data_IF_327526862675
#
_entry.id   IF_327526862675
#
_cell.length_a   1.000
_cell.length_b   1.000
_cell.length_c   1.000
_cell.angle_alpha   90.00
_cell.angle_beta   90.00
_cell.angle_gamma   90.00
#
_symmetry.space_group_name_H-M   'P 1'
#
loop_
_entity.id
_entity.type
_entity.pdbx_description
1 polymer ?
#
# COMPACT_ATOMS: atom_id res chain seq x y z
N UNK A 1 6.63 1.78 -19.07
CA UNK A 1 5.69 0.93 -19.38
C UNK A 1 4.45 1.88 -19.81
N UNK A 2 4.25 1.85 -21.23
CA UNK A 2 2.80 2.36 -21.77
C UNK A 2 1.67 1.01 -22.24
N UNK A 3 0.72 1.23 -21.81
CA UNK A 3 -0.34 0.27 -22.34
C UNK A 3 -1.87 1.47 -22.97
N UNK A 4 -1.88 0.84 -24.09
CA UNK A 4 -2.83 1.77 -25.26
C UNK A 4 -3.90 0.43 -25.11
N UNK A 5 -5.52 1.18 -24.76
CA UNK A 5 -6.42 0.64 -24.82
C UNK A 5 -6.82 0.66 -25.96
N UNK A 6 -8.05 -0.40 -26.34
CA UNK A 6 -8.76 -0.30 -27.62
C UNK A 6 -10.57 0.78 -27.59
N UNK A 7 -11.03 1.29 -28.39
CA UNK A 7 -11.61 1.97 -28.69
C UNK A 7 -13.32 1.55 -27.94
N UNK A 8 -13.14 0.07 -27.34
CA UNK A 8 -14.84 -0.12 -26.62
C UNK A 8 -14.24 -0.92 -25.27
N UNK A 9 -12.96 -0.18 -24.79
CA UNK A 9 -12.67 -0.73 -23.33
C UNK A 9 -13.15 0.16 -22.14
N UNK A 10 -13.87 0.07 -21.89
CA UNK A 10 -13.84 1.03 -20.21
C UNK A 10 -12.87 0.38 -19.12
N UNK A 11 -11.91 1.09 -18.74
CA UNK A 11 -10.80 0.93 -18.10
C UNK A 11 -10.47 0.02 -17.90
N UNK A 12 -10.52 -1.30 -17.73
CA UNK A 12 -10.82 -2.54 -17.23
C UNK A 12 -10.29 -2.30 -15.60
N UNK A 13 -10.69 -2.95 -14.58
CA UNK A 13 -10.00 -3.08 -13.06
C UNK A 13 -8.87 -3.85 -13.29
N UNK A 14 -7.69 -3.17 -13.42
CA UNK A 14 -5.88 -3.39 -13.31
C UNK A 14 -5.71 -3.24 -12.05
N UNK A 15 -5.32 -4.46 -11.84
CA UNK A 15 -4.22 -3.98 -10.67
C UNK A 15 -3.15 -4.77 -10.83
N UNK A 16 -1.86 -3.65 -10.24
CA UNK A 16 -0.46 -3.79 -11.25
C UNK A 16 0.07 -4.09 -10.18
N UNK A 17 1.13 -5.07 -9.87
CA UNK A 17 1.65 -5.50 -9.22
C UNK A 17 3.43 -5.49 -9.32
N UNK A 18 4.26 -5.12 -8.48
CA UNK A 18 5.39 -5.77 -8.37
C UNK A 18 5.82 -6.49 -7.57
N UNK A 19 7.24 -6.65 -7.77
CA UNK A 19 7.78 -7.03 -6.31
C UNK A 19 8.55 -6.24 -5.40
N UNK A 20 8.44 -6.83 -4.08
CA UNK A 20 8.97 -5.62 -2.94
C UNK A 20 10.41 -5.29 -3.70
N UNK A 21 11.29 -5.74 -3.68
CA UNK A 21 12.68 -5.50 -4.33
C UNK A 21 12.91 -4.22 -5.50
N UNK A 22 11.69 -4.55 -6.27
CA UNK A 22 11.31 -3.33 -7.38
C UNK A 22 10.51 -2.04 -6.51
N UNK A 23 9.28 -2.23 -5.73
CA UNK A 23 8.81 -1.39 -5.09
C UNK A 23 10.14 -0.35 -3.85
N UNK A 24 11.00 -0.95 -3.70
CA UNK A 24 12.30 -0.52 -2.86
C UNK A 24 13.63 -0.08 -3.39
N UNK A 25 13.66 -0.71 -4.86
CA UNK A 25 14.68 -0.29 -6.05
C UNK A 25 15.27 0.94 -5.90
N UNK A 26 14.18 1.99 -5.45
CA UNK A 26 14.98 3.44 -5.66
C UNK A 26 15.40 4.38 -4.39
N UNK A 27 15.32 3.37 -3.04
CA UNK A 27 15.53 4.02 -1.73
C UNK A 27 17.03 3.37 -1.49
N UNK A 28 18.06 4.29 -1.27
CA UNK A 28 19.72 4.46 -1.20
C UNK A 28 19.30 3.95 0.33
N UNK A 29 19.60 2.88 0.84
CA UNK A 29 19.73 1.99 2.19
C UNK A 29 21.35 1.82 2.53
N UNK A 30 22.11 2.87 3.01
CA UNK A 30 23.37 2.65 3.52
C UNK A 30 23.02 1.24 4.27
N UNK A 31 24.07 0.55 4.26
CA UNK A 31 23.89 -0.61 5.02
C UNK A 31 25.12 -0.91 5.91
N UNK A 32 25.70 0.32 6.42
CA UNK A 32 26.56 0.94 7.60
C UNK A 32 26.17 2.20 8.47
N UNK A 33 24.72 2.37 8.45
CA UNK A 33 24.12 3.30 9.39
C UNK A 33 23.85 2.58 10.56
N UNK A 34 24.32 2.68 11.96
CA UNK A 34 23.77 1.97 13.27
C UNK A 34 22.39 2.08 13.12
N UNK A 35 21.95 0.98 13.81
CA UNK A 35 20.23 0.85 13.95
C UNK A 35 19.85 2.09 14.94
N UNK A 36 20.58 2.69 15.68
CA UNK A 36 20.15 3.48 16.68
C UNK A 36 19.50 5.00 16.00
N UNK A 37 20.09 5.23 14.99
CA UNK A 37 20.00 6.65 14.68
C UNK A 37 18.91 6.77 13.58
N UNK A 38 18.50 5.13 13.02
CA UNK A 38 17.72 5.08 12.30
C UNK A 38 15.85 5.41 13.09
N UNK A 39 16.51 4.67 14.56
CA UNK A 39 15.12 4.70 15.28
C UNK A 39 15.13 5.78 15.89
N UNK A 40 15.82 6.69 16.13
CA UNK A 40 15.96 8.15 16.47
C UNK A 40 15.34 8.91 15.28
N UNK A 41 15.88 8.86 14.38
CA UNK A 41 15.00 9.48 12.98
C UNK A 41 13.69 9.20 12.93
N UNK A 42 13.21 8.15 12.94
CA UNK A 42 11.66 7.99 12.97
C UNK A 42 10.82 8.48 14.03
N UNK A 43 11.36 9.04 15.30
CA UNK A 43 10.77 9.01 16.46
C UNK A 43 10.85 10.48 16.16
N UNK A 44 11.69 11.44 15.59
CA UNK A 44 11.93 12.90 15.55
C UNK A 44 11.35 13.25 14.67
N UNK A 45 10.79 12.51 13.49
CA UNK A 45 9.70 12.77 12.55
C UNK A 45 8.35 12.66 12.74
N UNK A 46 8.36 11.53 14.01
CA UNK A 46 7.03 11.25 14.28
C UNK A 46 6.47 11.99 15.24
N UNK A 47 7.57 12.72 15.91
CA UNK A 47 7.25 14.09 16.78
C UNK A 47 6.77 15.30 16.08
N UNK A 48 7.71 15.51 15.00
CA UNK A 48 7.19 16.41 14.46
C UNK A 48 5.65 16.75 13.68
N UNK A 49 5.06 15.47 13.04
CA UNK A 49 3.79 14.97 12.76
C UNK A 49 2.79 14.69 14.04
N UNK A 50 2.48 15.63 14.31
CA UNK A 50 1.00 15.29 15.96
C UNK A 50 -0.03 15.32 15.48
N UNK A 51 -0.49 15.70 14.19
CA UNK A 51 -1.77 16.26 14.12
C UNK A 51 -2.40 15.34 12.92
N UNK A 52 -3.07 14.50 12.78
CA UNK A 52 -4.16 13.94 11.55
C UNK A 52 -3.28 14.25 9.90
N UNK A 53 -4.28 15.57 9.36
CA UNK A 53 -3.37 16.10 8.29
C UNK A 53 -1.97 16.15 7.82
N UNK A 54 -1.35 16.73 9.33
CA UNK A 54 0.11 16.79 9.38
C UNK A 54 0.62 14.92 8.68
N UNK A 55 0.14 14.14 9.45
CA UNK A 55 0.67 12.87 9.55
C UNK A 55 0.17 12.41 8.08
N UNK A 56 -0.89 12.32 7.25
CA UNK A 56 -1.19 12.25 5.74
C UNK A 56 -0.58 12.94 4.84
N UNK A 57 -0.20 13.97 4.88
CA UNK A 57 0.00 15.34 3.73
C UNK A 57 1.46 15.51 3.73
N UNK A 58 2.36 15.19 4.83
CA UNK A 58 3.75 15.65 4.85
C UNK A 58 4.46 14.13 4.17
N UNK A 59 5.35 15.06 3.09
CA UNK A 59 6.38 13.59 2.62
C UNK A 59 6.46 13.04 3.52
N UNK A 60 7.18 11.55 3.71
CA UNK A 60 7.74 10.81 4.55
C UNK A 60 9.34 10.53 4.57
N UNK A 61 10.33 10.65 5.39
CA UNK A 61 11.79 10.24 5.28
C UNK A 61 11.28 8.50 4.37
N UNK A 62 12.47 8.42 3.94
CA UNK A 62 12.37 6.83 2.96
C UNK A 62 12.58 5.73 4.31
N UNK A 63 13.28 6.11 5.16
CA UNK A 63 13.42 5.58 6.62
C UNK A 63 12.01 4.32 7.02
N UNK A 64 10.94 5.53 7.76
CA UNK A 64 9.94 5.52 7.79
C UNK A 64 9.01 4.63 7.03
N UNK A 65 9.18 4.83 5.54
CA UNK A 65 8.30 4.41 4.44
C UNK A 65 8.71 3.12 4.38
N UNK A 66 9.80 2.62 4.28
CA UNK A 66 10.40 0.97 4.76
C UNK A 66 9.74 0.31 5.81
N UNK A 67 10.05 1.10 7.13
CA UNK A 67 9.18 0.88 8.26
C UNK A 67 7.83 0.18 8.55
N UNK A 68 6.99 0.94 7.87
CA UNK A 68 5.66 1.31 7.63
C UNK A 68 5.43 0.47 6.61
N UNK A 69 6.25 -0.05 5.09
CA UNK A 69 5.75 -0.65 4.84
C UNK A 69 5.98 -2.14 5.04
N UNK A 70 7.13 -2.88 6.06
CA UNK A 70 7.39 -3.69 6.56
C UNK A 70 6.25 -4.18 7.57
N UNK A 71 5.63 -3.10 8.68
CA UNK A 71 4.59 -3.42 9.48
C UNK A 71 3.37 -3.70 8.69
N UNK A 72 2.99 -3.07 7.76
CA UNK A 72 1.33 -3.08 7.23
C UNK A 72 1.77 -4.21 6.27
N UNK A 73 2.80 -4.78 5.52
CA UNK A 73 3.45 -6.43 5.09
C UNK A 73 2.85 -7.41 5.89
N UNK A 74 3.47 -7.34 7.07
CA UNK A 74 3.34 -8.30 8.00
C UNK A 74 1.86 -8.41 8.75
N UNK A 75 1.30 -7.68 8.94
CA UNK A 75 0.07 -7.48 9.56
C UNK A 75 -0.80 -7.95 8.09
N UNK A 76 -0.57 -7.79 6.75
CA UNK A 76 -1.43 -8.23 5.58
C UNK A 76 -1.19 -9.46 5.27
N UNK A 77 -0.01 -10.41 5.50
CA UNK A 77 0.97 -11.51 5.25
C UNK A 77 0.08 -11.80 6.51
N UNK A 78 0.05 -12.23 7.73
CA UNK A 78 -0.68 -12.72 9.03
C UNK A 78 -2.24 -12.88 8.79
N UNK A 79 -3.00 -11.72 8.33
CA UNK A 79 -4.41 -11.72 7.84
C UNK A 79 -4.63 -12.63 6.95
N UNK A 80 -3.86 -12.60 5.30
CA UNK A 80 -4.89 -13.11 4.61
C UNK A 80 -3.45 -13.84 3.19
N UNK A 81 -2.38 -14.16 3.64
CA UNK A 81 -1.24 -15.22 3.30
C UNK A 81 -1.24 -16.50 3.75
N UNK A 82 -2.43 -16.65 4.84
CA UNK A 82 -2.74 -18.10 5.43
C UNK A 82 -4.10 -18.71 5.38
N UNK A 83 -4.75 -19.94 5.39
CA UNK A 83 -5.63 -20.05 5.58
C UNK A 83 -6.46 -20.24 7.33
N UNK A 84 -7.50 -19.83 7.23
CA UNK A 84 -8.01 -19.33 8.59
C UNK A 84 -7.31 -20.25 10.28
N UNK A 85 -7.09 -21.34 9.69
CA UNK A 85 -6.21 -22.39 10.68
C UNK A 85 -4.50 -21.84 10.87
N UNK A 86 -4.46 -21.31 9.26
CA UNK A 86 -2.69 -21.32 9.61
C UNK A 86 -2.61 -19.46 9.65
N UNK A 87 -3.68 -18.84 9.58
CA UNK A 87 -3.63 -17.17 10.58
C UNK A 87 -3.28 -17.03 11.71
N UNK A 88 -4.17 -18.16 12.89
CA UNK A 88 -4.39 -18.45 13.92
C UNK A 88 -2.95 -19.47 14.49
N UNK A 89 -2.38 -19.83 13.68
CA UNK A 89 -0.90 -20.55 13.83
C UNK A 89 0.09 -19.35 13.83
N UNK A 90 0.29 -18.90 12.50
CA UNK A 90 0.86 -17.57 12.41
C UNK A 90 0.88 -16.72 13.70
N UNK A 91 -0.46 -16.28 13.96
CA UNK A 91 -0.13 -15.30 15.03
C UNK A 91 0.37 -15.75 16.29
N UNK A 92 -0.21 -16.80 16.62
CA UNK A 92 0.56 -17.67 17.80
C UNK A 92 2.10 -17.96 17.91
N UNK A 93 2.56 -17.86 16.85
CA UNK A 93 4.03 -17.91 16.48
C UNK A 93 4.65 -16.92 16.53
N UNK A 94 3.80 -15.58 15.99
CA UNK A 94 4.16 -14.69 16.02
C UNK A 94 4.20 -13.92 17.50
N UNK A 95 3.36 -14.46 18.28
CA UNK A 95 2.99 -14.13 19.91
C UNK A 95 4.43 -14.52 20.21
N UNK A 96 4.82 -15.91 20.58
CA UNK A 96 5.82 -16.88 21.74
C UNK A 96 7.00 -16.55 20.95
N UNK A 97 7.25 -16.59 19.48
CA UNK A 97 8.89 -16.39 19.35
C UNK A 97 9.30 -15.30 19.49
N UNK A 98 10.88 -15.58 20.01
CA UNK A 98 11.59 -14.49 21.05
C UNK A 98 12.00 -13.59 20.35
N UNK A 99 12.71 -14.32 18.49
CA UNK A 99 13.25 -13.39 17.53
C UNK A 99 11.97 -12.20 17.24
N UNK A 100 10.69 -12.52 17.30
CA UNK A 100 10.07 -11.41 16.79
C UNK A 100 10.01 -10.14 17.76
N UNK A 101 10.35 -10.41 19.04
CA UNK A 101 9.77 -9.27 19.86
C UNK A 101 10.63 -8.07 19.23
N UNK A 102 11.28 -7.66 18.31
CA UNK A 102 11.69 -6.02 18.36
C UNK A 102 10.30 -6.32 16.74
N UNK A 103 9.97 -6.67 15.92
CA UNK A 103 8.75 -6.43 15.42
C UNK A 103 7.72 -6.57 16.01
N UNK A 104 7.35 -6.82 17.02
CA UNK A 104 5.84 -6.69 18.04
C UNK A 104 6.16 -5.32 18.51
N UNK A 105 7.33 -4.81 19.08
CA UNK A 105 7.97 -3.57 19.61
C UNK A 105 7.28 -2.39 18.62
N UNK A 106 8.02 -2.68 17.53
CA UNK A 106 7.65 -1.81 15.53
C UNK A 106 6.17 -1.73 15.45
N UNK A 107 5.67 -2.64 15.74
CA UNK A 107 3.84 -2.66 14.98
C UNK A 107 3.19 -2.41 16.54
N UNK A 108 3.98 -2.23 17.71
CA UNK A 108 3.24 -1.86 18.66
C UNK A 108 2.81 -0.19 18.70
N UNK A 109 4.33 0.05 18.09
CA UNK A 109 4.89 1.70 18.20
C UNK A 109 4.14 2.37 16.95
N UNK A 110 4.09 1.67 16.00
CA UNK A 110 2.81 2.07 14.69
C UNK A 110 1.25 2.26 14.71
N UNK A 111 0.87 1.19 15.67
CA UNK A 111 -0.37 0.87 15.89
C UNK A 111 -0.70 1.75 16.56
N UNK A 112 0.04 2.34 17.84
CA UNK A 112 -0.47 3.75 18.93
C UNK A 112 -0.19 4.78 17.99
N UNK A 113 0.61 5.04 17.28
CA UNK A 113 1.14 6.22 16.30
C UNK A 113 -0.19 6.83 15.76
N UNK A 114 -0.79 5.84 15.20
CA UNK A 114 -1.65 5.96 14.14
C UNK A 114 -3.16 5.96 14.85
N UNK A 115 -3.23 5.28 16.37
CA UNK A 115 -4.48 5.44 16.88
C UNK A 115 -4.30 6.89 18.02
N UNK A 116 -3.03 7.28 17.89
CA UNK A 116 -2.94 8.47 18.88
C UNK A 116 -3.14 10.07 18.34
N UNK A 117 -3.40 10.10 16.50
CA UNK A 117 -3.41 10.92 15.48
C UNK A 117 -4.84 9.93 15.10
N UNK A 118 -5.86 9.90 15.37
CA UNK A 118 -7.17 8.83 15.30
C UNK A 118 -7.14 8.86 13.39
N UNK A 119 -6.32 8.19 12.50
CA UNK A 119 -5.58 7.61 11.55
C UNK A 119 -6.22 6.43 11.28
N UNK A 120 -7.05 5.94 10.82
CA UNK A 120 -7.53 4.65 10.18
C UNK A 120 -6.63 3.91 9.31
N UNK A 121 -6.30 2.36 9.82
CA UNK A 121 -5.59 1.27 9.11
C UNK A 121 -5.29 1.49 7.65
N UNK A 122 -7.06 1.94 7.17
CA UNK A 122 -6.99 2.00 5.45
C UNK A 122 -6.08 3.22 4.87
N UNK A 123 -6.13 4.43 5.79
CA UNK A 123 -5.55 6.23 5.82
C UNK A 123 -4.41 5.41 5.35
N UNK A 124 -3.79 4.99 6.33
CA UNK A 124 -2.07 4.61 6.80
C UNK A 124 -1.73 3.37 5.88
N UNK A 125 -2.31 2.69 5.30
CA UNK A 125 -1.98 1.62 4.64
C UNK A 125 -1.82 2.19 3.37
N UNK A 126 -3.04 3.26 2.74
CA UNK A 126 -2.98 4.07 1.54
C UNK A 126 -1.60 4.67 1.72
N UNK A 127 -1.55 5.51 2.67
CA UNK A 127 -0.36 6.45 2.52
C UNK A 127 1.05 5.91 2.93
N UNK A 128 1.49 4.85 3.23
CA UNK A 128 2.30 3.86 3.12
C UNK A 128 2.66 3.39 1.48
N UNK A 129 1.98 3.25 0.91
CA UNK A 129 1.60 2.72 -0.31
C UNK A 129 1.80 3.94 -1.42
N UNK A 130 1.80 5.03 -0.77
CA UNK A 130 1.56 6.46 -2.01
C UNK A 130 3.11 6.60 -1.98
N UNK A 131 3.79 7.06 -0.52
CA UNK A 131 5.14 7.22 -0.57
C UNK A 131 6.09 6.15 -1.25
N UNK A 132 5.56 5.01 -0.83
CA UNK A 132 6.53 3.73 -1.53
C UNK A 132 6.49 3.83 -2.85
N UNK A 133 5.79 4.36 -3.53
CA UNK A 133 5.44 4.51 -5.61
C UNK A 133 6.13 6.06 -4.91
N UNK A 134 6.28 6.92 -4.78
CA UNK A 134 6.11 8.58 -4.80
C UNK A 134 7.66 8.71 -5.89
N UNK A 135 8.61 7.84 -5.36
CA UNK A 135 9.75 8.25 -6.25
C UNK A 135 10.19 7.62 -7.55
N UNK A 136 9.29 6.40 -7.72
CA UNK A 136 9.34 5.25 -8.52
C UNK A 136 8.39 5.70 -9.44
N UNK A 137 7.54 6.03 -9.52
CA UNK A 137 6.50 6.60 -10.15
C UNK A 137 6.31 8.10 -10.76
N UNK A 138 7.51 8.40 -11.38
CA UNK A 138 7.89 9.72 -11.78
C UNK A 138 7.01 10.07 -12.97
N UNK A 139 6.07 9.08 -13.68
CA UNK A 139 5.26 9.89 -14.46
C UNK A 139 4.20 8.39 -14.92
N UNK A 140 3.06 8.68 -14.27
CA UNK A 140 1.45 7.89 -14.27
C UNK A 140 0.38 9.13 -14.55
N UNK A 141 1.20 9.08 -16.05
CA UNK A 141 -0.17 9.66 -16.78
C UNK A 141 -0.72 8.71 -18.00
N UNK A 142 -2.02 9.61 -17.75
CA UNK A 142 -2.48 8.94 -19.21
C UNK A 142 -2.34 10.06 -20.49
N UNK A 143 -1.73 9.66 -21.48
CA UNK A 143 -1.47 10.46 -22.67
C UNK A 143 -2.53 10.01 -23.52
N UNK A 144 -2.83 11.58 -23.70
CA UNK A 144 -4.24 11.29 -25.12
C UNK A 144 -3.72 12.22 -25.86
N UNK A 145 -4.29 11.85 -27.56
CA UNK A 145 -4.30 12.95 -28.64
C UNK A 145 -4.50 14.41 -28.26
N UNK A 146 -5.09 14.83 -27.23
CA UNK A 146 -5.35 16.21 -27.06
C UNK A 146 -4.04 16.73 -26.39
N UNK A 147 -3.07 17.29 -26.78
CA UNK A 147 -1.77 17.87 -25.95
C UNK A 147 -2.32 18.63 -24.72
N UNK A 148 -3.30 19.40 -24.79
CA UNK A 148 -3.33 20.34 -23.49
C UNK A 148 -4.30 19.70 -22.95
N UNK A 149 -4.40 18.59 -22.96
CA UNK A 149 -5.23 17.48 -21.86
C UNK A 149 -4.40 16.94 -20.84
N UNK A 150 -4.29 17.14 -19.59
CA UNK A 150 -3.42 16.33 -18.99
C UNK A 150 -4.62 16.12 -18.14
N UNK A 151 -4.32 14.44 -17.71
CA UNK A 151 -5.15 13.75 -16.55
C UNK A 151 -4.09 13.15 -15.75
N UNK A 152 -4.37 13.78 -14.75
CA UNK A 152 -3.82 13.31 -13.36
C UNK A 152 -4.47 11.96 -12.43
N UNK A 153 -3.70 10.90 -13.08
CA UNK A 153 -4.01 9.15 -12.96
C UNK A 153 -3.72 9.33 -10.77
N UNK A 154 -4.61 9.35 -10.37
CA UNK A 154 -3.86 8.98 -8.63
C UNK A 154 -4.13 7.39 -8.93
N UNK A 155 -3.23 6.95 -7.60
CA UNK A 155 -3.58 5.10 -7.55
C UNK A 155 -3.96 5.50 -5.82
N UNK A 156 -4.53 3.99 -5.61
CA UNK A 156 -5.10 3.10 -4.62
C UNK A 156 -4.40 2.29 -4.36
N UNK A 157 -4.19 2.17 -2.99
CA UNK A 157 -3.27 0.73 -2.59
C UNK A 157 -4.07 -0.42 -2.40
N UNK A 158 -3.63 -1.37 -3.57
CA UNK A 158 -4.85 -2.35 -3.16
C UNK A 158 -4.16 -3.64 -2.25
N UNK A 159 -2.99 -3.91 -2.10
CA UNK A 159 -2.48 -4.91 -1.52
C UNK A 159 -1.39 -4.34 -1.14
N UNK A 160 -0.52 -4.74 -0.02
CA UNK A 160 1.50 -4.62 0.16
C UNK A 160 1.07 -6.18 1.37
N UNK A 161 2.37 -6.40 0.61
CA UNK A 161 2.89 -7.80 1.61
C UNK A 161 4.51 -7.96 1.69
N UNK A 162 5.16 -9.18 1.78
CA UNK A 162 6.55 -9.69 2.25
C UNK A 162 6.74 -9.77 0.75
N UNK A 163 6.25 -9.55 -0.03
CA UNK A 163 5.93 -10.66 -1.72
C UNK A 163 6.38 -9.53 -2.59
N UNK A 164 5.24 -9.08 -2.52
CA UNK A 164 4.23 -7.82 -3.65
C UNK A 164 3.89 -6.76 -2.93
N UNK A 165 4.13 -5.51 -4.22
CA UNK A 165 2.85 -4.64 -3.93
C UNK A 165 2.28 -4.36 -5.00
N UNK A 166 0.90 -3.79 -4.43
CA UNK A 166 -0.29 -3.92 -6.20
C UNK A 166 -0.71 -2.74 -5.39
N UNK A 167 -1.52 -1.80 -6.34
CA UNK A 167 -1.87 -0.62 -6.90
C UNK A 167 -3.16 -0.71 -7.73
N UNK A 168 -3.71 -0.01 -7.78
CA UNK A 168 -4.86 0.33 -8.65
C UNK A 168 -4.62 2.08 -9.38
N UNK A 169 -5.17 1.97 -10.09
CA UNK A 169 -5.27 3.53 -10.67
C UNK A 169 -6.86 3.62 -9.96
N UNK A 170 -6.78 4.39 -9.87
CA UNK A 170 -8.03 5.84 -9.09
C UNK A 170 -8.51 7.14 -10.00
N UNK A 171 -9.54 7.28 -10.25
CA UNK A 171 -10.12 8.65 -10.75
C UNK A 171 -10.63 9.16 -9.93
N UNK A 172 -10.54 10.72 -9.64
CA UNK A 172 -11.31 11.40 -8.91
C UNK A 172 -12.75 11.60 -9.93
N UNK A 173 -13.70 12.34 -9.74
CA UNK A 173 -14.87 11.94 -10.67
C UNK A 173 -14.48 13.41 -11.23
N UNK A 174 -13.75 14.44 -11.17
CA UNK A 174 -13.53 15.74 -11.85
C UNK A 174 -12.56 15.19 -13.03
N UNK A 175 -11.31 14.21 -12.76
CA UNK A 175 -10.22 14.17 -13.87
C UNK A 175 -10.92 12.62 -14.75
N UNK A 176 -12.08 12.25 -14.57
CA UNK A 176 -12.86 10.73 -15.08
C UNK A 176 -13.10 11.35 -16.51
N UNK A 177 -11.89 10.91 -17.53
CA UNK A 177 -12.79 11.13 -19.32
C UNK A 177 -12.65 9.99 -19.91
N UNK A 178 -14.27 9.65 -20.38
CA UNK A 178 -14.45 8.50 -21.26
C UNK A 178 -13.04 8.40 -22.22
N UNK A 179 -13.14 7.03 -22.69
CA UNK A 179 -12.14 6.58 -23.53
C UNK A 179 -13.17 6.36 -25.12
N UNK A 180 -13.59 7.95 -25.54
CA UNK A 180 -14.35 7.77 -26.71
C UNK A 180 -13.99 8.04 -28.09
N UNK A 181 -12.64 8.06 -27.95
CA UNK A 181 -11.08 8.06 -29.42
C UNK A 181 -9.78 7.72 -29.39
N UNK A 182 -10.18 6.31 -30.03
CA UNK A 182 -8.26 6.03 -29.89
C UNK A 182 -8.14 4.95 -30.90
N UNK A 183 -8.53 5.13 -32.43
CA UNK A 183 -7.45 4.46 -33.40
C UNK A 183 -6.47 4.69 -33.52
N UNK A 184 -5.71 3.80 -33.86
CA UNK A 184 -4.78 3.25 -34.62
C UNK A 184 -2.87 2.62 -34.72
N UNK A 185 -3.91 1.35 -34.15
CA UNK A 185 -2.60 0.34 -34.49
C UNK A 185 -2.39 -0.89 -33.16
N UNK A 186 -2.78 -1.82 -34.23
CA UNK A 186 -1.73 -3.50 -33.86
C UNK A 186 -2.55 -4.47 -33.05
N UNK A 187 -2.80 -5.20 -33.54
CA UNK A 187 -3.47 -7.04 -33.13
C UNK A 187 -2.56 -7.51 -32.42
N UNK A 188 -3.11 -8.58 -31.59
CA UNK A 188 -2.49 -9.57 -30.60
C UNK A 188 -2.34 -9.26 -29.29
N UNK A 189 -3.47 -8.96 -28.41
CA UNK A 189 -3.03 -9.99 -27.47
C UNK A 189 -4.42 -10.43 -26.58
N UNK A 190 -4.46 -11.54 -26.79
CA UNK A 190 -6.06 -12.36 -25.89
C UNK A 190 -5.74 -11.87 -24.58
N UNK A 191 -6.82 -11.61 -23.70
CA UNK A 191 -6.61 -11.80 -21.86
C UNK A 191 -7.69 -12.52 -21.83
N UNK A 192 -7.64 -13.62 -21.07
CA UNK A 192 -8.38 -14.63 -20.43
C UNK A 192 -9.21 -13.80 -19.15
N UNK A 193 -10.62 -13.12 -19.34
CA UNK A 193 -11.42 -13.08 -17.93
C UNK A 193 -11.60 -14.31 -16.61
N UNK A 194 -11.06 -13.74 -16.30
CA UNK A 194 -11.67 -14.69 -14.75
C UNK A 194 -12.26 -13.83 -13.31
N UNK A 195 -13.79 -13.99 -13.08
CA UNK A 195 -14.62 -13.69 -12.38
C UNK A 195 -14.74 -13.57 -10.91
N UNK A 196 -14.36 -12.99 -10.27
CA UNK A 196 -14.29 -13.46 -8.46
C UNK A 196 -14.68 -12.04 -7.36
N UNK A 197 -16.17 -11.78 -7.63
CA UNK A 197 -16.45 -10.67 -6.38
C UNK A 197 -16.40 -11.19 -5.66
N UNK A 198 -15.98 -10.83 -4.10
CA UNK A 198 -16.45 -11.63 -2.83
C UNK A 198 -17.11 -10.20 -1.90
N UNK A 199 -18.01 -10.15 -1.37
CA UNK A 199 -18.38 -8.84 -0.81
C UNK A 199 -17.38 -8.38 0.45
N UNK A 200 -16.77 -7.12 0.37
CA UNK A 200 -15.95 -6.33 1.57
C UNK A 200 -16.49 -6.43 2.28
N UNK A 201 -18.01 -6.43 2.58
CA UNK A 201 -18.48 -5.98 4.08
C UNK A 201 -18.83 -6.82 5.32
N UNK A 202 -18.35 -7.98 4.79
CA UNK A 202 -18.78 -9.09 6.29
C UNK A 202 -16.98 -9.24 6.86
N UNK A 203 -15.88 -8.80 6.32
CA UNK A 203 -14.65 -8.92 6.76
C UNK A 203 -14.20 -8.14 8.12
N UNK A 204 -14.33 -7.09 7.53
CA UNK A 204 -14.53 -5.67 8.47
C UNK A 204 -14.98 -6.19 10.02
N UNK A 205 -15.88 -6.54 9.76
CA UNK A 205 -16.56 -7.21 11.31
C UNK A 205 -16.23 -8.24 12.20
N UNK A 206 -15.34 -8.83 11.53
CA UNK A 206 -14.86 -10.18 12.03
C UNK A 206 -13.10 -9.44 12.32
N UNK A 207 -12.53 -8.11 11.94
CA UNK A 207 -11.40 -7.86 12.33
C UNK A 207 -11.96 -7.12 13.72
N UNK A 208 -12.37 -6.30 13.61
CA UNK A 208 -13.03 -5.36 15.16
C UNK A 208 -12.91 -6.53 16.23
N UNK A 209 -13.59 -7.34 15.75
CA UNK A 209 -13.90 -8.76 17.16
C UNK A 209 -12.54 -9.26 17.85
N UNK A 210 -11.46 -9.87 16.42
CA UNK A 210 -10.31 -10.09 16.59
C UNK A 210 -9.58 -8.91 17.67
N UNK A 211 -9.51 -8.22 17.23
CA UNK A 211 -8.83 -7.21 17.98
C UNK A 211 -8.94 -6.85 19.29
N UNK A 212 -10.69 -6.66 19.50
CA UNK A 212 -10.69 -6.68 21.13
C UNK A 212 -10.15 -7.86 21.70
N UNK A 213 -9.72 -8.97 21.52
CA UNK A 213 -9.55 -10.29 22.14
C UNK A 213 -8.17 -9.91 22.60
N UNK A 214 -7.04 -9.13 21.22
CA UNK A 214 -5.81 -8.61 21.53
C UNK A 214 -5.67 -8.07 22.88
N UNK A 215 -6.78 -7.08 23.09
CA UNK A 215 -6.46 -5.68 24.06
C UNK A 215 -6.69 -6.17 25.22
N UNK A 216 -6.90 -7.71 25.92
CA UNK A 216 -7.04 -8.10 27.40
C UNK A 216 -5.59 -7.97 28.40
N UNK A 217 -4.71 -8.40 27.70
CA UNK A 217 -3.14 -8.43 28.45
C UNK A 217 -2.42 -7.54 27.66
#
# INVERSE_FOLDING_TARGET
MNMIFNESMTMPNITFCMSRAQAWSHFKINASEPTDQWDQTIQDNLLNMTDHDSFLKQPWDYRMVMEAYEVVATLNSMERETTAHGSARSINVFRTEPRLASKRSMIKMWLQTIADRNVTFEEFTEKVGEETIRRSMQRFQRTTFNENLVIRTRFRTSWISMMQFCFQPWFDNDNFYNIEEQARTLNECAVKEQNGTRNKNETIRNLLKLLSILYQF
#
